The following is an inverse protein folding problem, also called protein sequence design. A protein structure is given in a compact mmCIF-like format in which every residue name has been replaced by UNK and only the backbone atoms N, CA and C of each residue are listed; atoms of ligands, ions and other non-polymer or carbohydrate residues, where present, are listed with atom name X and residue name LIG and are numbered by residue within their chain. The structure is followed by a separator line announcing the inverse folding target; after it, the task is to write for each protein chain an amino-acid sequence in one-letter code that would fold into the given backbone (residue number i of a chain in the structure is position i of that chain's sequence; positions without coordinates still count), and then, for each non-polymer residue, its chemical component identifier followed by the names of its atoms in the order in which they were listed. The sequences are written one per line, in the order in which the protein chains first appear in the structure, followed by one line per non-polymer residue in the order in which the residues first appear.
data_IF_602063863867
#
_entry.id   IF_602063863867
#
_cell.length_a   1.000
_cell.length_b   1.000
_cell.length_c   1.000
_cell.angle_alpha   90.00
_cell.angle_beta   90.00
_cell.angle_gamma   90.00
#
_symmetry.space_group_name_H-M   'P 1'
#
loop_
_entity.id
_entity.type
_entity.pdbx_description
1 polymer ?
#
# COMPACT_ATOMS: atom_id res chain seq x y z
N UNK A 1 28.71 -36.73 -50.72
CA UNK A 1 27.93 -36.09 -51.43
C UNK A 1 26.66 -36.60 -50.26
N UNK A 2 25.48 -35.22 -50.42
CA UNK A 2 25.53 -34.48 -51.24
C UNK A 2 24.82 -33.09 -49.75
N UNK A 3 25.86 -32.03 -50.27
CA UNK A 3 24.90 -30.63 -49.60
C UNK A 3 23.65 -30.22 -50.89
N UNK A 4 22.40 -30.23 -49.82
CA UNK A 4 21.52 -29.33 -50.45
C UNK A 4 21.48 -27.93 -50.05
N UNK A 5 21.90 -27.07 -50.73
CA UNK A 5 21.27 -25.58 -50.90
C UNK A 5 19.99 -25.54 -51.24
N UNK A 6 19.32 -24.34 -50.53
CA UNK A 6 17.81 -24.26 -51.01
C UNK A 6 17.86 -22.62 -51.11
N UNK A 7 17.75 -21.87 -51.64
CA UNK A 7 17.89 -20.33 -52.20
C UNK A 7 15.97 -19.87 -51.90
N UNK A 8 15.87 -18.42 -51.97
CA UNK A 8 14.74 -17.64 -52.49
C UNK A 8 13.81 -18.25 -52.07
N UNK A 9 12.77 -17.01 -51.45
CA UNK A 9 12.66 -15.50 -51.87
C UNK A 9 12.41 -14.71 -51.00
N UNK A 10 13.34 -13.05 -51.69
CA UNK A 10 12.74 -11.94 -50.90
C UNK A 10 11.72 -11.60 -51.31
N UNK A 11 10.50 -11.15 -50.70
CA UNK A 11 9.25 -10.43 -51.18
C UNK A 11 9.66 -9.10 -50.54
N UNK A 12 9.98 -7.80 -50.64
CA UNK A 12 10.22 -6.91 -50.65
C UNK A 12 8.82 -5.96 -50.99
N UNK A 13 8.56 -5.73 -49.34
CA UNK A 13 7.08 -4.87 -49.02
C UNK A 13 7.83 -3.42 -49.53
N UNK A 14 6.81 -3.06 -50.66
CA UNK A 14 7.53 -1.31 -50.33
C UNK A 14 6.16 -1.16 -49.29
N UNK A 15 6.46 -0.64 -48.42
CA UNK A 15 5.95 0.57 -47.72
C UNK A 15 5.81 2.42 -47.87
N UNK A 16 4.76 2.21 -48.43
CA UNK A 16 4.44 3.53 -48.88
C UNK A 16 4.36 4.29 -47.36
N UNK A 17 5.66 5.48 -46.69
CA UNK A 17 5.58 6.39 -46.33
C UNK A 17 4.59 7.38 -46.45
N UNK A 18 3.02 7.18 -46.00
CA UNK A 18 2.03 8.40 -45.83
C UNK A 18 2.46 9.26 -45.05
N UNK A 19 2.86 10.41 -45.92
CA UNK A 19 2.71 11.53 -44.81
C UNK A 19 1.18 11.87 -44.53
N UNK A 20 1.26 11.74 -42.53
CA UNK A 20 0.52 11.89 -42.06
C UNK A 20 0.20 13.69 -42.22
N UNK A 21 -0.86 13.99 -42.24
CA UNK A 21 -1.35 15.57 -42.06
C UNK A 21 -1.10 15.76 -40.66
N UNK A 22 0.19 16.54 -40.58
CA UNK A 22 0.30 17.56 -39.18
C UNK A 22 -0.85 18.55 -39.00
N UNK A 23 -2.00 17.77 -38.30
CA UNK A 23 -3.04 19.14 -37.77
C UNK A 23 -2.19 20.12 -37.02
N UNK A 24 -1.52 20.97 -37.45
CA UNK A 24 -1.55 22.34 -36.36
C UNK A 24 -2.74 22.97 -35.69
N UNK A 25 -2.63 23.22 -34.54
CA UNK A 25 -3.84 23.45 -33.80
C UNK A 25 -3.44 25.01 -34.09
N UNK A 26 -4.40 25.77 -35.21
CA UNK A 26 -4.59 26.85 -34.82
C UNK A 26 -4.83 27.54 -33.73
N UNK A 27 -3.65 28.49 -33.07
CA UNK A 27 -4.20 28.80 -31.82
C UNK A 27 -4.84 30.04 -31.96
N UNK A 28 -5.88 29.86 -32.19
CA UNK A 28 -6.78 31.23 -32.13
C UNK A 28 -6.02 31.67 -30.50
N UNK A 29 -5.41 32.62 -30.89
CA UNK A 29 -4.94 33.86 -29.94
C UNK A 29 -6.33 34.70 -29.42
N UNK A 30 -7.70 34.10 -28.71
CA UNK A 30 -8.13 34.84 -28.24
C UNK A 30 -7.32 36.37 -27.87
N UNK A 31 -7.53 37.40 -28.40
CA UNK A 31 -6.92 38.83 -28.10
C UNK A 31 -7.83 38.99 -26.64
N UNK A 32 -8.32 38.64 -25.42
CA UNK A 32 -9.27 39.76 -24.42
C UNK A 32 -8.64 40.65 -24.41
N UNK A 33 -9.54 41.59 -25.08
CA UNK A 33 -9.20 43.39 -25.17
C UNK A 33 -9.26 43.67 -23.91
N UNK A 34 -8.62 44.60 -22.95
CA UNK A 34 -9.24 44.86 -21.78
C UNK A 34 -9.21 46.29 -22.29
N UNK A 35 -10.40 46.53 -22.60
CA UNK A 35 -11.07 48.13 -22.74
C UNK A 35 -10.55 49.48 -21.88
N UNK A 36 -9.48 49.85 -21.98
CA UNK A 36 -9.19 50.74 -21.02
C UNK A 36 -9.91 52.23 -21.97
N UNK A 37 -10.90 52.07 -22.37
CA UNK A 37 -11.47 53.40 -22.77
C UNK A 37 -11.45 54.23 -21.79
N UNK A 38 -10.55 55.53 -22.18
CA UNK A 38 -10.61 57.14 -21.70
C UNK A 38 -11.92 57.76 -22.34
N UNK A 39 -13.09 57.86 -21.49
CA UNK A 39 -13.71 58.91 -22.00
C UNK A 39 -14.97 58.90 -23.20
N UNK A 40 -15.72 58.35 -22.90
CA UNK A 40 -17.60 58.80 -23.41
C UNK A 40 -18.32 58.65 -23.01
N UNK A 41 -19.56 59.79 -22.89
CA UNK A 41 -20.38 60.31 -22.03
C UNK A 41 -21.33 58.82 -22.85
N UNK A 42 -21.96 58.01 -22.32
CA UNK A 42 -22.91 57.99 -22.28
C UNK A 42 -23.57 57.52 -21.45
N UNK A 43 -24.54 57.77 -21.09
CA UNK A 43 -25.56 57.71 -19.59
C UNK A 43 -25.31 56.27 -19.05
N UNK A 44 -24.34 56.04 -18.20
CA UNK A 44 -24.40 54.69 -17.54
C UNK A 44 -25.35 54.78 -16.62
N UNK A 45 -26.50 53.41 -16.50
CA UNK A 45 -27.17 53.13 -15.72
C UNK A 45 -25.84 52.37 -14.93
N UNK A 46 -25.30 52.77 -13.83
CA UNK A 46 -24.17 52.32 -13.41
C UNK A 46 -24.65 50.93 -12.78
N UNK A 47 -24.51 50.17 -13.61
CA UNK A 47 -24.29 48.48 -12.75
C UNK A 47 -23.86 48.24 -11.90
N UNK A 48 -24.82 48.35 -10.57
CA UNK A 48 -24.04 47.94 -8.99
C UNK A 48 -23.26 47.45 -8.85
N UNK A 49 -21.90 47.39 -8.17
CA UNK A 49 -20.99 46.40 -8.13
C UNK A 49 -21.70 45.14 -7.58
N UNK A 50 -21.67 43.95 -7.97
CA UNK A 50 -21.95 43.05 -7.11
C UNK A 50 -20.93 42.96 -6.02
N UNK A 51 -21.68 42.94 -4.39
CA UNK A 51 -20.63 42.60 -3.52
C UNK A 51 -20.09 41.03 -3.61
N UNK A 52 -18.80 41.10 -3.35
CA UNK A 52 -17.98 40.01 -3.05
C UNK A 52 -18.45 39.01 -1.84
N UNK A 53 -18.53 37.51 -2.23
CA UNK A 53 -19.18 36.99 -1.37
C UNK A 53 -18.04 35.60 -1.53
N UNK A 54 -17.99 35.27 -0.39
CA UNK A 54 -16.95 33.78 -0.45
C UNK A 54 -17.22 32.86 -1.29
N UNK A 55 -18.52 32.47 -2.20
CA UNK A 55 -19.28 31.82 -3.22
C UNK A 55 -19.67 32.42 -4.95
N UNK A 56 -19.23 33.54 -4.99
CA UNK A 56 -18.94 34.85 -6.25
C UNK A 56 -18.24 35.53 -6.51
N UNK A 57 -17.06 34.67 -6.08
CA UNK A 57 -15.74 35.46 -6.38
C UNK A 57 -15.12 35.10 -7.14
N UNK A 58 -14.80 35.74 -8.52
CA UNK A 58 -13.91 35.84 -9.83
C UNK A 58 -13.01 36.20 -10.38
N UNK A 59 -12.54 36.53 -9.30
CA UNK A 59 -11.22 37.59 -9.67
C UNK A 59 -11.10 38.74 -10.13
N UNK A 60 -12.09 39.36 -10.21
CA UNK A 60 -12.43 40.47 -11.63
C UNK A 60 -11.67 41.96 -11.15
N UNK A 61 -12.30 41.93 -9.91
CA UNK A 61 -12.16 43.21 -8.89
C UNK A 61 -10.74 42.89 -8.36
N UNK A 62 -9.88 43.99 -8.11
CA UNK A 62 -8.57 44.14 -7.57
C UNK A 62 -8.51 44.75 -6.45
N UNK A 63 -7.70 43.74 -5.44
CA UNK A 63 -7.45 43.51 -4.16
C UNK A 63 -7.34 44.69 -3.37
N UNK A 64 -7.02 46.35 -3.86
CA UNK A 64 -7.04 47.62 -3.29
C UNK A 64 -8.57 48.18 -3.30
N UNK A 65 -9.37 47.75 -4.16
CA UNK A 65 -11.09 48.11 -4.54
C UNK A 65 -12.00 47.19 -3.77
N UNK A 66 -11.10 45.93 -2.89
CA UNK A 66 -12.23 45.21 -1.85
C UNK A 66 -12.68 46.04 -0.10
N UNK A 67 -13.82 45.86 0.48
CA UNK A 67 -14.01 46.65 1.31
C UNK A 67 -13.38 45.25 2.66
N UNK A 68 -13.01 45.56 3.88
CA UNK A 68 -12.48 44.47 4.43
C UNK A 68 -13.60 43.33 4.62
N UNK A 69 -14.58 43.20 4.99
CA UNK A 69 -15.49 41.83 4.56
C UNK A 69 -15.35 41.50 3.55
N UNK A 70 -15.09 41.96 2.34
CA UNK A 70 -14.90 41.38 0.93
C UNK A 70 -13.52 41.01 0.60
N UNK A 71 -12.64 41.25 1.38
CA UNK A 71 -11.47 40.75 1.56
C UNK A 71 -11.27 39.53 2.78
N UNK A 72 -12.24 39.59 3.59
CA UNK A 72 -12.45 38.12 4.04
C UNK A 72 -12.71 37.77 3.54
N UNK A 73 -13.89 37.74 2.45
CA UNK A 73 -14.79 36.69 2.00
C UNK A 73 -14.06 35.97 0.66
N UNK A 74 -12.91 36.50 0.19
CA UNK A 74 -12.03 36.46 -0.69
C UNK A 74 -11.08 35.34 -0.39
N UNK A 75 -10.43 35.71 0.80
CA UNK A 75 -9.45 35.11 1.80
C UNK A 75 -9.74 33.58 2.23
N UNK A 76 -11.06 33.94 2.75
CA UNK A 76 -11.97 32.09 3.47
C UNK A 76 -12.21 31.53 2.18
N UNK A 77 -12.33 31.90 0.84
CA UNK A 77 -12.60 31.09 -0.45
C UNK A 77 -11.02 30.52 -0.46
N UNK A 78 -10.04 31.20 -0.50
CA UNK A 78 -8.77 30.56 -0.71
C UNK A 78 -7.90 29.57 0.37
N UNK A 79 -8.28 30.29 1.40
CA UNK A 79 -7.99 29.38 2.77
C UNK A 79 -8.45 27.84 2.70
N UNK A 80 -10.23 27.97 1.93
CA UNK A 80 -11.08 26.67 2.43
C UNK A 80 -10.08 25.98 1.11
N UNK A 81 -9.94 26.63 -0.17
CA UNK A 81 -9.81 25.42 -1.12
C UNK A 81 -7.95 24.84 -0.70
N UNK A 82 -7.55 25.59 -0.32
CA UNK A 82 -6.35 25.22 0.11
C UNK A 82 -6.18 24.36 1.19
N UNK A 83 -7.04 24.31 2.34
CA UNK A 83 -7.16 23.47 3.35
C UNK A 83 -8.00 22.14 2.80
N UNK A 84 -8.92 22.20 1.90
CA UNK A 84 -9.07 21.37 1.55
C UNK A 84 -8.14 19.93 0.77
N UNK A 85 -7.36 20.67 -0.03
CA UNK A 85 -6.20 20.55 -0.64
C UNK A 85 -5.33 19.73 0.69
N UNK A 86 -4.39 20.37 1.09
CA UNK A 86 -4.11 19.71 2.43
C UNK A 86 -4.56 18.96 3.14
N UNK A 87 -5.94 18.90 3.53
CA UNK A 87 -6.50 17.64 4.39
C UNK A 87 -6.40 16.92 3.19
N UNK A 88 -6.38 16.43 2.20
CA UNK A 88 -6.72 15.35 1.15
C UNK A 88 -5.46 14.71 1.06
N UNK A 89 -4.46 15.40 1.14
CA UNK A 89 -2.95 14.95 0.95
C UNK A 89 -3.04 14.58 2.22
N UNK A 90 -2.93 14.80 3.84
CA UNK A 90 -2.66 14.31 5.11
C UNK A 90 -3.48 13.35 5.10
N UNK A 91 -4.59 13.55 5.19
CA UNK A 91 -5.50 12.31 4.78
C UNK A 91 -5.12 11.20 4.22
N UNK A 92 -4.79 11.01 3.28
CA UNK A 92 -4.26 9.95 1.73
C UNK A 92 -3.13 9.41 2.30
N UNK A 93 -2.03 10.52 3.21
CA UNK A 93 -0.61 9.59 3.65
C UNK A 93 -0.79 9.34 5.23
N UNK A 94 -1.84 9.88 6.05
CA UNK A 94 -2.03 9.06 7.10
C UNK A 94 -3.00 8.12 6.66
N UNK A 95 -3.80 7.58 6.11
CA UNK A 95 -4.47 6.12 5.58
C UNK A 95 -3.58 5.46 5.01
N UNK A 96 -2.71 5.79 4.19
CA UNK A 96 -1.33 4.65 3.64
C UNK A 96 -0.36 4.43 5.27
N UNK A 97 0.05 5.46 5.83
CA UNK A 97 0.80 4.77 6.87
C UNK A 97 -0.26 4.04 7.72
N UNK A 98 -1.21 3.96 8.16
CA UNK A 98 -2.11 3.43 9.10
C UNK A 98 -2.06 2.23 8.73
N UNK A 99 -2.63 2.01 6.90
CA UNK A 99 -2.56 0.51 6.62
C UNK A 99 -1.78 -0.19 6.47
N UNK A 100 -0.67 0.29 6.23
CA UNK A 100 0.88 -0.57 5.50
C UNK A 100 2.13 -0.48 7.26
N UNK A 101 1.59 0.59 8.13
CA UNK A 101 2.93 0.46 9.36
C UNK A 101 2.25 0.42 10.68
N UNK A 102 0.81 0.98 10.90
CA UNK A 102 0.30 0.84 12.44
C UNK A 102 -0.77 0.04 12.81
N UNK A 103 -1.82 -0.16 11.88
CA UNK A 103 -2.25 -1.28 11.84
C UNK A 103 -2.13 -2.18 12.53
N UNK A 104 -2.74 -2.77 13.37
CA UNK A 104 -2.00 -4.62 13.95
C UNK A 104 -2.21 -5.14 13.22
N UNK A 105 -2.81 -5.28 11.98
CA UNK A 105 -3.32 -6.39 11.01
C UNK A 105 -1.70 -6.10 9.83
N UNK A 106 -0.68 -4.86 10.02
CA UNK A 106 0.24 -4.46 8.92
C UNK A 106 0.86 -5.88 9.10
N UNK A 107 2.45 -6.00 7.87
CA UNK A 107 2.75 -7.14 7.83
C UNK A 107 3.96 -7.05 8.53
N UNK A 108 4.53 -5.59 9.26
CA UNK A 108 5.43 -5.24 10.27
C UNK A 108 5.37 -5.45 11.73
N UNK A 109 4.10 -5.39 11.85
CA UNK A 109 3.60 -5.75 13.37
C UNK A 109 3.51 -7.16 13.45
N UNK A 110 2.79 -7.94 12.55
CA UNK A 110 2.78 -9.03 12.82
C UNK A 110 4.81 -9.80 12.93
N UNK A 111 5.03 -9.23 11.89
CA UNK A 111 6.34 -9.91 12.20
C UNK A 111 7.18 -9.80 13.22
N UNK A 112 6.89 -8.45 14.06
CA UNK A 112 7.49 -7.63 15.68
C UNK A 112 6.96 -8.84 16.35
N UNK A 113 5.94 -8.96 16.15
CA UNK A 113 5.14 -9.99 17.15
C UNK A 113 5.38 -10.82 17.31
N UNK A 114 5.57 -11.83 16.26
CA UNK A 114 6.11 -13.08 16.30
C UNK A 114 7.90 -13.08 16.51
N UNK A 115 8.54 -12.37 15.98
CA UNK A 115 10.11 -12.23 16.85
C UNK A 115 10.09 -11.81 18.43
N UNK A 116 8.83 -11.46 19.09
CA UNK A 116 8.89 -11.52 20.10
C UNK A 116 8.08 -12.92 20.98
N UNK A 117 7.59 -12.93 19.91
CA UNK A 117 6.73 -14.34 20.49
C UNK A 117 7.93 -15.85 20.87
N UNK A 118 9.40 -15.92 19.93
CA UNK A 118 10.57 -16.80 19.34
C UNK A 118 11.25 -16.20 20.38
N UNK A 119 11.19 -14.87 20.63
CA UNK A 119 12.26 -14.52 21.64
C UNK A 119 12.00 -15.03 23.05
N UNK A 120 10.62 -15.61 23.35
CA UNK A 120 10.30 -15.62 24.49
C UNK A 120 10.13 -17.30 24.52
N UNK A 121 9.87 -17.86 24.00
CA UNK A 121 9.85 -19.25 24.00
C UNK A 121 11.40 -20.04 24.23
N UNK A 122 11.11 -20.86 25.31
CA UNK A 122 12.41 -21.78 25.92
C UNK A 122 13.33 -22.41 25.05
N UNK A 123 11.91 -23.64 24.13
CA UNK A 123 12.71 -24.40 22.86
C UNK A 123 13.49 -23.33 21.98
N UNK A 124 12.99 -22.41 21.51
CA UNK A 124 13.51 -21.34 20.47
C UNK A 124 15.02 -21.13 20.90
N UNK A 125 14.89 -20.93 22.17
CA UNK A 125 16.25 -20.19 22.78
C UNK A 125 17.13 -21.37 23.08
N UNK A 126 16.62 -22.86 23.19
CA UNK A 126 17.84 -23.65 23.74
C UNK A 126 18.39 -24.19 21.80
N UNK A 127 17.31 -23.78 21.24
CA UNK A 127 17.85 -24.47 19.40
C UNK A 127 19.27 -23.29 19.23
N UNK A 128 18.34 -22.03 19.10
CA UNK A 128 19.26 -21.04 18.67
C UNK A 128 19.71 -20.57 19.41
N UNK A 129 19.56 -20.17 20.28
CA UNK A 129 20.92 -19.77 21.83
C UNK A 129 20.50 -18.60 22.76
N UNK A 130 21.07 -17.48 23.01
CA UNK A 130 20.74 -16.51 24.01
C UNK A 130 19.56 -15.75 23.20
N UNK A 131 18.62 -15.18 23.58
CA UNK A 131 17.41 -14.45 23.45
C UNK A 131 17.86 -13.21 22.84
N UNK A 132 18.86 -12.48 23.56
CA UNK A 132 19.33 -10.74 23.11
C UNK A 132 19.86 -11.34 22.20
N UNK A 133 20.74 -12.14 21.18
CA UNK A 133 21.51 -12.52 19.88
C UNK A 133 20.73 -12.99 19.11
N UNK A 134 19.44 -13.25 18.94
CA UNK A 134 18.62 -13.65 18.12
C UNK A 134 17.97 -12.78 17.42
N UNK A 135 18.67 -12.50 16.05
CA UNK A 135 18.05 -11.55 14.97
C UNK A 135 17.39 -12.10 13.84
N UNK A 136 16.26 -11.32 13.22
CA UNK A 136 15.45 -11.93 12.29
C UNK A 136 15.24 -11.38 11.15
N UNK A 137 15.50 -11.33 9.81
CA UNK A 137 15.09 -10.53 9.12
C UNK A 137 14.62 -11.53 7.71
N UNK A 138 14.12 -10.45 6.55
CA UNK A 138 13.83 -10.63 5.86
C UNK A 138 14.46 -11.84 4.69
N UNK A 139 14.13 -11.80 3.18
CA UNK A 139 14.74 -12.90 2.44
C UNK A 139 16.43 -11.82 1.78
N UNK A 140 16.83 -12.98 1.53
CA UNK A 140 18.16 -11.85 0.71
C UNK A 140 17.72 -11.70 -0.58
N UNK A 141 18.16 -10.60 -1.12
CA UNK A 141 17.80 -10.12 -2.64
C UNK A 141 19.03 -10.65 -3.23
N UNK A 142 18.98 -11.29 -4.28
CA UNK A 142 20.33 -11.77 -5.61
C UNK A 142 20.79 -10.29 -5.71
N UNK A 143 20.27 -8.98 -5.73
CA UNK A 143 21.21 -7.85 -6.33
C UNK A 143 22.01 -7.78 -5.11
N UNK A 144 24.04 -7.76 -4.84
CA UNK A 144 24.55 -6.76 -4.21
C UNK A 144 25.09 -6.21 -3.71
N UNK A 145 24.12 -4.93 -4.34
CA UNK A 145 23.99 -3.41 -4.47
C UNK A 145 22.54 -3.16 -3.07
N UNK A 146 21.73 -4.11 -3.01
CA UNK A 146 20.89 -3.88 -2.22
C UNK A 146 21.46 -4.78 -0.63
N UNK A 147 20.95 -3.93 0.67
CA UNK A 147 21.67 -3.88 1.78
C UNK A 147 19.88 -4.33 2.82
N UNK A 148 18.63 -3.61 2.16
CA UNK A 148 17.28 -3.83 2.32
C UNK A 148 16.86 -5.55 2.48
N UNK A 149 16.87 -6.25 3.80
CA UNK A 149 16.22 -7.48 3.38
C UNK A 149 14.17 -7.19 3.53
N UNK A 150 13.60 -7.43 2.70
CA UNK A 150 12.03 -7.06 2.73
C UNK A 150 11.54 -8.51 2.93
N UNK A 151 10.90 -8.22 4.09
CA UNK A 151 9.69 -9.59 4.41
C UNK A 151 8.59 -10.07 3.34
N UNK A 152 9.01 -11.56 3.17
CA UNK A 152 8.21 -12.50 1.97
C UNK A 152 7.10 -12.47 3.08
N UNK A 153 6.20 -11.36 1.94
CA UNK A 153 4.69 -12.14 2.76
C UNK A 153 3.53 -11.88 1.64
N UNK A 154 2.94 -12.78 1.45
CA UNK A 154 1.61 -12.49 0.42
C UNK A 154 0.65 -12.77 1.28
N UNK A 155 -0.53 -12.47 0.52
CA UNK A 155 -2.08 -11.95 1.53
C UNK A 155 -3.11 -12.47 0.04
N UNK A 156 -3.56 -13.66 0.33
CA UNK A 156 -4.54 -14.43 -0.70
C UNK A 156 -5.84 -14.47 0.03
N UNK A 157 -6.82 -14.22 -0.64
CA UNK A 157 -8.08 -14.26 -0.65
C UNK A 157 -8.76 -15.38 -0.81
N UNK A 158 -9.44 -16.51 -0.04
CA UNK A 158 -10.03 -17.88 -0.54
C UNK A 158 -11.31 -17.15 -1.15
N UNK A 159 -11.95 -18.06 -2.02
CA UNK A 159 -13.30 -18.19 -2.50
C UNK A 159 -14.41 -17.80 -1.60
N UNK A 160 -14.12 -18.31 -0.15
CA UNK A 160 -15.01 -18.39 0.63
C UNK A 160 -14.85 -17.15 1.49
N UNK A 161 -13.80 -16.34 1.14
CA UNK A 161 -13.46 -14.80 1.90
C UNK A 161 -12.99 -14.45 2.77
N UNK A 162 -12.58 -15.75 3.26
CA UNK A 162 -11.01 -15.57 4.21
C UNK A 162 -9.54 -15.10 3.37
N UNK A 163 -9.21 -14.34 4.34
CA UNK A 163 -7.90 -14.01 4.13
C UNK A 163 -6.68 -14.54 4.67
N UNK A 164 -5.91 -14.76 3.85
CA UNK A 164 -4.81 -15.71 4.18
C UNK A 164 -3.37 -14.87 4.54
N UNK A 165 -2.76 -14.84 4.63
CA UNK A 165 -1.70 -13.98 5.32
C UNK A 165 -0.49 -15.43 5.22
N UNK A 166 0.26 -15.63 4.33
CA UNK A 166 1.16 -16.25 4.51
C UNK A 166 3.02 -15.55 4.47
N UNK A 167 3.75 -15.46 5.84
CA UNK A 167 4.82 -15.12 5.71
C UNK A 167 5.98 -16.11 6.12
N UNK A 168 6.92 -15.53 5.32
CA UNK A 168 7.92 -16.12 6.13
C UNK A 168 9.62 -15.85 5.76
N UNK A 169 10.28 -16.06 6.54
CA UNK A 169 11.61 -14.94 7.16
C UNK A 169 12.71 -15.62 7.98
N UNK A 170 14.02 -15.36 7.90
CA UNK A 170 15.12 -16.31 8.48
C UNK A 170 15.71 -15.66 9.73
N UNK A 171 16.11 -16.58 10.35
CA UNK A 171 16.04 -16.42 12.25
C UNK A 171 17.77 -16.81 12.26
N UNK A 172 18.52 -16.14 13.04
CA UNK A 172 19.80 -16.54 13.30
C UNK A 172 20.14 -15.75 14.77
N UNK A 173 20.38 -17.19 15.07
CA UNK A 173 20.99 -17.60 16.81
C UNK A 173 22.86 -17.40 16.29
N UNK A 174 23.12 -17.25 17.74
CA UNK A 174 24.60 -17.64 18.11
C UNK A 174 25.01 -18.96 17.97
N UNK A 175 23.82 -19.80 18.10
CA UNK A 175 24.08 -21.23 17.97
C UNK A 175 23.65 -21.71 16.46
N UNK A 176 22.61 -21.33 15.79
CA UNK A 176 21.92 -22.06 14.86
C UNK A 176 21.39 -20.90 13.71
N UNK A 177 21.19 -21.14 12.32
CA UNK A 177 20.43 -20.58 11.71
C UNK A 177 19.25 -21.01 11.27
N UNK A 178 17.79 -20.86 11.12
CA UNK A 178 16.60 -21.60 10.46
C UNK A 178 15.91 -20.77 9.99
N UNK A 179 14.81 -20.85 9.62
CA UNK A 179 13.41 -20.08 8.74
C UNK A 179 12.27 -20.44 9.93
N UNK A 180 11.85 -19.20 9.72
CA UNK A 180 9.98 -19.37 10.28
C UNK A 180 9.13 -19.14 9.33
N UNK A 181 8.22 -20.31 9.11
CA UNK A 181 6.95 -20.02 8.58
C UNK A 181 5.84 -19.78 9.46
N UNK A 182 5.03 -18.93 8.77
CA UNK A 182 3.46 -18.64 9.84
C UNK A 182 2.72 -18.25 8.27
N UNK A 183 1.52 -18.83 8.33
CA UNK A 183 -0.22 -18.77 8.41
C UNK A 183 -1.32 -18.44 9.14
N UNK A 184 -1.35 -16.89 8.25
CA UNK A 184 -2.77 -16.49 9.48
C UNK A 184 -3.29 -16.38 8.49
N UNK A 185 -4.77 -16.48 9.25
CA UNK A 185 -6.53 -16.69 8.54
C UNK A 185 -7.43 -15.53 8.89
N UNK A 186 -7.75 -14.25 8.55
CA UNK A 186 -8.77 -13.42 8.68
C UNK A 186 -10.10 -14.09 8.50
N UNK A 187 -10.91 -14.42 9.32
CA UNK A 187 -12.23 -14.28 9.17
C UNK A 187 -13.14 -13.43 8.95
N UNK A 188 -14.17 -13.19 7.97
CA UNK A 188 -14.47 -11.89 7.71
C UNK A 188 -15.74 -11.57 8.72
N UNK A 189 -16.01 -12.58 9.64
CA UNK A 189 -17.00 -12.47 10.60
C UNK A 189 -16.22 -11.91 11.91
N UNK A 190 -15.04 -12.37 12.08
CA UNK A 190 -13.84 -12.21 13.08
C UNK A 190 -13.60 -10.74 12.82
N UNK A 191 -12.95 -10.39 12.04
CA UNK A 191 -12.32 -9.18 11.27
C UNK A 191 -10.88 -9.47 11.66
N UNK A 192 -10.06 -10.51 12.60
CA UNK A 192 -9.15 -10.34 12.83
C UNK A 192 -8.17 -11.61 12.45
N UNK A 193 -6.87 -11.56 12.61
CA UNK A 193 -5.41 -12.09 12.05
C UNK A 193 -5.46 -13.60 13.34
N UNK A 194 -5.58 -14.54 12.87
CA UNK A 194 -5.62 -16.09 13.67
C UNK A 194 -4.52 -16.79 13.00
N UNK A 195 -3.77 -17.23 14.11
CA UNK A 195 -2.31 -18.44 13.50
C UNK A 195 -3.37 -19.91 13.36
N UNK A 196 -2.99 -19.73 11.42
CA UNK A 196 -3.58 -21.34 11.64
C UNK A 196 -1.96 -22.27 11.81
N UNK A 197 -0.55 -21.79 11.85
CA UNK A 197 0.56 -22.11 12.27
C UNK A 197 1.09 -21.16 12.21
N UNK A 198 2.50 -21.92 13.13
CA UNK A 198 3.45 -20.75 13.49
C UNK A 198 4.52 -21.73 13.88
N UNK A 199 5.38 -21.87 12.75
CA UNK A 199 6.66 -23.19 13.43
C UNK A 199 7.87 -22.14 12.93
N UNK A 200 9.23 -23.33 13.61
CA UNK A 200 10.43 -22.41 13.37
C UNK A 200 10.96 -23.78 12.66
N UNK A 201 12.10 -23.60 11.44
CA UNK A 201 12.93 -24.69 11.23
C UNK A 201 14.13 -24.47 10.88
N UNK A 202 15.02 -25.34 12.05
CA UNK A 202 16.09 -25.03 12.67
C UNK A 202 17.34 -26.34 11.88
N UNK A 203 17.69 -25.95 11.28
CA UNK A 203 19.14 -27.26 10.56
C UNK A 203 19.57 -28.01 11.56
N UNK A 204 19.11 -29.29 11.72
CA UNK A 204 19.54 -30.30 12.58
C UNK A 204 18.70 -30.53 13.69
N UNK A 205 17.59 -29.55 13.93
CA UNK A 205 16.63 -29.98 15.33
C UNK A 205 15.46 -30.37 14.14
N UNK A 206 14.24 -31.26 14.92
CA UNK A 206 12.92 -31.06 14.70
C UNK A 206 12.41 -29.60 14.40
N UNK A 207 11.59 -29.58 13.30
CA UNK A 207 10.49 -28.27 13.63
C UNK A 207 9.66 -28.71 14.44
N UNK A 208 9.97 -27.15 15.30
CA UNK A 208 9.22 -26.88 16.33
C UNK A 208 8.07 -26.18 16.21
N UNK A 209 6.86 -26.34 16.69
CA UNK A 209 5.59 -25.61 16.26
C UNK A 209 5.06 -24.28 18.14
N UNK A 210 5.25 -23.65 17.30
CA UNK A 210 4.65 -22.29 18.18
C UNK A 210 3.25 -22.11 18.54
N UNK A 211 2.88 -22.53 17.69
CA UNK A 211 1.38 -22.20 17.35
C UNK A 211 1.25 -23.02 16.08
N UNK A 212 -0.61 -23.74 16.67
CA UNK A 212 -1.17 -24.85 15.39
C UNK A 212 -2.60 -25.12 16.04
N UNK A 213 -3.45 -24.88 15.09
CA UNK A 213 -4.49 -24.19 15.39
C UNK A 213 -4.67 -25.94 15.02
N UNK A 214 -4.67 -26.90 13.89
CA UNK A 214 -5.29 -28.33 13.97
C UNK A 214 -4.94 -28.94 15.06
N UNK A 215 -3.60 -29.17 15.70
CA UNK A 215 -3.78 -29.51 16.82
C UNK A 215 -4.66 -29.49 18.15
N UNK A 216 -4.92 -28.13 18.03
CA UNK A 216 -5.88 -27.22 19.56
C UNK A 216 -7.13 -27.97 19.15
N UNK A 217 -7.97 -27.83 18.51
CA UNK A 217 -9.18 -29.25 17.60
C UNK A 217 -9.16 -30.20 18.02
N UNK A 218 -7.82 -30.73 18.39
CA UNK A 218 -7.93 -32.01 18.87
C UNK A 218 -7.61 -33.07 19.99
N UNK A 219 -6.76 -31.74 20.78
CA UNK A 219 -6.49 -32.20 22.31
C UNK A 219 -7.48 -32.13 23.67
N UNK A 220 -8.97 -31.67 22.72
CA UNK A 220 -10.14 -31.57 23.91
C UNK A 220 -11.10 -32.50 23.70
N UNK A 221 -10.89 -33.27 23.04
CA UNK A 221 -11.73 -34.74 23.01
C UNK A 221 -11.26 -35.79 24.03
N UNK A 222 -10.99 -35.54 25.46
CA UNK A 222 -11.03 -36.95 26.10
C UNK A 222 -12.33 -37.19 26.04
N UNK A 223 -12.37 -38.79 25.48
CA UNK A 223 -13.41 -39.25 25.25
C UNK A 223 -14.04 -39.70 27.16
N UNK A 224 -14.63 -39.20 27.64
CA UNK A 224 -15.31 -39.74 29.45
C UNK A 224 -14.91 -41.05 29.18
N UNK A 225 -14.06 -41.64 29.89
CA UNK A 225 -13.61 -43.29 30.17
C UNK A 225 -14.80 -43.48 31.58
N UNK A 226 -15.57 -44.30 31.44
CA UNK A 226 -16.59 -44.77 32.17
C UNK A 226 -16.59 -45.98 32.28
N UNK A 227 -15.91 -46.99 33.58
CA UNK A 227 -15.80 -48.80 33.75
C UNK A 227 -15.18 -49.13 32.50
N UNK A 228 -13.94 -48.77 31.62
CA UNK A 228 -13.16 -49.33 30.90
C UNK A 228 -13.51 -49.31 29.36
N UNK A 229 -14.72 -48.31 29.21
CA UNK A 229 -15.10 -48.45 27.79
C UNK A 229 -15.14 -46.76 27.48
N UNK A 230 -14.81 -46.69 26.11
CA UNK A 230 -14.13 -45.46 25.71
C UNK A 230 -15.66 -44.82 25.31
N UNK A 231 -16.50 -43.74 25.49
CA UNK A 231 -17.65 -43.43 24.79
C UNK A 231 -17.53 -42.12 24.06
N UNK A 232 -16.50 -42.51 23.42
CA UNK A 232 -15.76 -41.36 22.30
C UNK A 232 -16.53 -40.90 20.56
#
# INVERSE_FOLDING_TARGET
MMKTTTCSNAIRATTRLGLAPRLQPLLLQRSYATQYGLGTTASTTSSKRKKVTPFNDNGSVPWSQLSGGEKAARATQQTFNFGLILAGIAGGVAYVLWTDVFSPDSKTAVFNRVVDKIKADQKCIEMLGDSKKIVCHGEETYNKWRRARPIASTINTDSRGHEHMLMHFHVEGPLNRGVVYLHMIKTPISGEFEYKYLYVDVRGHQRHYLENADTATGSGKKGVRFLGINWG
#
